data_IF_453367994294
#
_entry.id   IF_453367994294
#
_cell.length_a   1.000
_cell.length_b   1.000
_cell.length_c   1.000
_cell.angle_alpha   90.00
_cell.angle_beta   90.00
_cell.angle_gamma   90.00
#
_symmetry.space_group_name_H-M   'P 1'
#
loop_
_entity.id
_entity.type
_entity.pdbx_description
1 polymer ?
#
# COMPACT_ATOMS: atom_id res chain seq x y z
N UNK A 1 -6.11 -13.03 -17.57
CA UNK A 1 -6.75 -12.66 -16.16
C UNK A 1 -8.35 -12.13 -16.90
N UNK A 2 -9.33 -13.03 -17.81
CA UNK A 2 -10.16 -12.87 -17.96
C UNK A 2 -11.44 -13.48 -17.12
N UNK A 3 -11.11 -15.05 -16.46
CA UNK A 3 -12.26 -15.44 -15.46
C UNK A 3 -13.26 -14.46 -14.73
N UNK A 4 -13.16 -13.70 -14.13
CA UNK A 4 -14.01 -13.22 -13.18
C UNK A 4 -14.15 -11.37 -13.57
N UNK A 5 -14.09 -11.41 -14.69
CA UNK A 5 -14.02 -10.43 -15.86
C UNK A 5 -15.46 -9.88 -15.41
N UNK A 6 -16.30 -10.61 -16.11
CA UNK A 6 -17.77 -10.58 -15.88
C UNK A 6 -18.82 -10.40 -14.25
N UNK A 7 -18.41 -11.02 -13.41
CA UNK A 7 -18.72 -10.56 -12.22
C UNK A 7 -18.11 -9.12 -11.76
N UNK A 8 -17.04 -8.13 -12.25
CA UNK A 8 -16.72 -7.04 -12.10
C UNK A 8 -17.73 -6.30 -12.93
N UNK A 9 -17.85 -6.72 -14.34
CA UNK A 9 -18.89 -5.89 -14.63
C UNK A 9 -19.98 -5.39 -14.48
N UNK A 10 -20.58 -6.66 -13.97
CA UNK A 10 -21.88 -6.82 -13.04
C UNK A 10 -22.11 -6.09 -12.01
N UNK A 11 -21.22 -6.00 -11.03
CA UNK A 11 -21.51 -5.67 -10.00
C UNK A 11 -21.09 -3.62 -10.04
N UNK A 12 -20.34 -3.38 -11.28
CA UNK A 12 -20.18 -1.64 -11.39
C UNK A 12 -21.62 -1.63 -12.12
N UNK A 13 -22.19 -1.97 -12.97
CA UNK A 13 -23.41 -1.69 -13.51
C UNK A 13 -24.66 -1.54 -12.29
N UNK A 14 -24.62 -2.47 -10.91
CA UNK A 14 -25.34 -2.45 -9.53
C UNK A 14 -25.37 -0.87 -9.24
N UNK A 15 -26.64 -0.44 -9.14
CA UNK A 15 -26.86 1.10 -8.55
C UNK A 15 -27.24 0.71 -7.04
N UNK A 16 -27.43 -0.17 -6.46
CA UNK A 16 -27.74 -0.51 -5.39
C UNK A 16 -26.56 -0.58 -4.29
N UNK A 17 -26.69 -0.31 -3.15
CA UNK A 17 -25.32 -0.09 -1.87
C UNK A 17 -24.95 -1.36 -1.11
N UNK A 18 -26.13 -2.35 -1.34
CA UNK A 18 -25.57 -4.15 -0.85
C UNK A 18 -26.19 -4.79 -2.18
N UNK A 19 -25.84 -5.94 -2.29
CA UNK A 19 -26.11 -7.19 -3.52
C UNK A 19 -25.65 -8.18 -2.79
N UNK A 20 -26.72 -9.08 -2.39
CA UNK A 20 -27.17 -10.21 -1.62
C UNK A 20 -27.29 -11.31 -2.62
N UNK A 21 -26.03 -12.32 -3.41
CA UNK A 21 -26.01 -12.84 -4.25
C UNK A 21 -25.90 -14.49 -3.97
N UNK A 22 -26.70 -15.30 -4.49
CA UNK A 22 -26.37 -16.96 -4.62
C UNK A 22 -25.28 -17.41 -5.30
N UNK A 23 -24.32 -18.44 -4.54
CA UNK A 23 -23.10 -18.82 -5.39
C UNK A 23 -23.72 -19.12 -6.70
N UNK A 24 -24.98 -19.91 -7.01
CA UNK A 24 -25.15 -20.14 -8.26
C UNK A 24 -26.01 -19.01 -9.41
N UNK A 25 -26.39 -17.62 -8.95
CA UNK A 25 -25.79 -16.33 -9.85
C UNK A 25 -24.58 -15.89 -9.89
N UNK A 26 -23.68 -16.19 -9.20
CA UNK A 26 -22.44 -15.80 -9.33
C UNK A 26 -22.09 -17.02 -10.78
N UNK A 27 -22.23 -17.92 -10.52
CA UNK A 27 -21.48 -18.90 -11.41
C UNK A 27 -22.40 -18.61 -12.72
N UNK A 28 -23.24 -18.18 -13.31
CA UNK A 28 -24.69 -17.72 -14.11
C UNK A 28 -23.56 -16.56 -14.39
N UNK A 29 -23.49 -15.65 -13.61
CA UNK A 29 -22.51 -14.19 -14.62
C UNK A 29 -21.34 -14.69 -14.99
N UNK A 30 -20.28 -15.48 -14.47
CA UNK A 30 -19.39 -15.79 -14.44
C UNK A 30 -19.64 -16.85 -15.81
N UNK A 31 -20.49 -17.80 -16.61
CA UNK A 31 -20.25 -18.63 -17.05
C UNK A 31 -19.38 -19.87 -16.78
N UNK A 32 -19.70 -19.97 -15.83
CA UNK A 32 -18.54 -21.11 -15.11
C UNK A 32 -18.91 -21.38 -14.03
N UNK A 33 -18.89 -22.59 -13.28
CA UNK A 33 -18.78 -23.09 -11.56
C UNK A 33 -18.00 -22.66 -11.16
N UNK A 34 -17.74 -22.18 -9.68
CA UNK A 34 -17.14 -21.30 -9.14
C UNK A 34 -16.42 -23.08 -8.77
N UNK A 35 -14.58 -22.83 -7.90
CA UNK A 35 -14.06 -23.73 -7.61
C UNK A 35 -14.66 -24.11 -5.86
N UNK A 36 -14.39 -25.32 -5.80
CA UNK A 36 -14.67 -26.10 -4.54
C UNK A 36 -14.12 -25.01 -3.42
N UNK A 37 -12.99 -24.71 -3.88
CA UNK A 37 -12.82 -23.84 -2.62
C UNK A 37 -13.61 -22.01 -2.37
N UNK A 38 -14.07 -21.45 -3.09
CA UNK A 38 -15.06 -20.91 -2.78
C UNK A 38 -16.22 -21.25 -2.69
N UNK A 39 -16.64 -22.55 -2.29
CA UNK A 39 -17.96 -23.62 -1.43
C UNK A 39 -17.66 -23.80 -0.21
N UNK A 40 -16.16 -24.05 0.60
CA UNK A 40 -15.62 -24.71 1.27
C UNK A 40 -15.63 -23.86 2.25
N UNK A 41 -14.21 -22.37 1.89
CA UNK A 41 -13.68 -21.63 2.35
C UNK A 41 -13.76 -19.99 2.44
N UNK A 42 -14.45 -19.66 3.53
CA UNK A 42 -14.65 -17.98 3.89
C UNK A 42 -13.71 -17.20 3.68
N UNK A 43 -12.73 -17.95 3.52
CA UNK A 43 -11.20 -16.94 2.87
C UNK A 43 -11.44 -16.73 1.72
N UNK A 44 -11.66 -17.33 0.84
CA UNK A 44 -11.92 -17.26 -0.69
C UNK A 44 -12.67 -15.79 -0.94
N UNK A 45 -13.82 -15.23 0.02
CA UNK A 45 -14.44 -13.93 -0.30
C UNK A 45 -13.63 -12.93 0.77
N UNK A 46 -12.23 -13.28 0.80
CA UNK A 46 -11.85 -12.36 1.83
C UNK A 46 -11.41 -10.91 0.35
N UNK A 47 -11.17 -9.67 1.24
CA UNK A 47 -10.96 -8.49 0.83
C UNK A 47 -9.27 -8.08 0.80
N UNK A 48 -9.03 -9.08 0.64
CA UNK A 48 -7.44 -8.93 0.77
C UNK A 48 -6.40 -9.02 -0.46
N UNK A 49 -6.89 -8.70 -1.79
CA UNK A 49 -6.76 -8.65 -3.24
C UNK A 49 -5.30 -8.78 -3.34
N UNK A 50 -4.91 -8.05 -4.78
CA UNK A 50 -3.41 -8.84 -4.99
C UNK A 50 -3.34 -9.53 -5.93
N UNK A 51 -2.46 -10.61 -5.86
CA UNK A 51 -2.39 -12.07 -6.80
C UNK A 51 -3.57 -12.64 -6.95
N UNK A 52 -4.47 -12.59 -6.03
CA UNK A 52 -5.72 -13.34 -6.33
C UNK A 52 -6.42 -12.73 -7.01
N UNK A 53 -6.82 -13.64 -8.63
CA UNK A 53 -7.54 -12.88 -9.30
C UNK A 53 -9.05 -12.71 -8.99
N UNK A 54 -9.37 -13.44 -8.55
CA UNK A 54 -10.89 -13.54 -8.22
C UNK A 54 -11.23 -12.40 -7.26
N UNK A 55 -10.28 -11.62 -6.31
CA UNK A 55 -10.77 -10.86 -5.22
C UNK A 55 -10.51 -9.84 -5.80
N UNK A 56 -9.50 -9.31 -6.85
CA UNK A 56 -9.87 -7.96 -7.73
C UNK A 56 -11.01 -7.42 -8.48
N UNK A 57 -12.06 -8.97 -8.63
CA UNK A 57 -13.35 -8.65 -9.34
C UNK A 57 -14.01 -7.56 -8.79
N UNK A 58 -14.69 -7.77 -7.39
CA UNK A 58 -15.20 -6.88 -6.87
C UNK A 58 -14.63 -5.81 -6.33
N UNK A 59 -13.24 -5.77 -5.94
CA UNK A 59 -13.00 -4.92 -4.79
C UNK A 59 -12.73 -3.69 -6.12
N UNK A 60 -12.04 -4.01 -7.64
CA UNK A 60 -11.75 -3.47 -8.02
C UNK A 60 -13.41 -2.60 -9.31
N UNK A 61 -14.73 -3.59 -9.12
CA UNK A 61 -15.49 -2.70 -9.42
C UNK A 61 -15.93 -1.92 -7.97
N UNK A 62 -15.55 -1.57 -6.89
CA UNK A 62 -15.60 -0.42 -5.82
C UNK A 62 -16.50 -1.43 -4.71
N UNK A 63 -16.59 -2.57 -4.82
CA UNK A 63 -17.67 -3.83 -4.37
C UNK A 63 -16.66 -4.47 -2.85
N UNK A 64 -17.10 -5.06 -1.68
CA UNK A 64 -16.12 -6.26 -0.83
C UNK A 64 -17.14 -6.77 -0.42
N UNK A 65 -16.45 -7.73 -0.14
CA UNK A 65 -17.45 -9.07 0.57
C UNK A 65 -18.11 -8.38 2.22
N UNK A 66 -19.25 -8.17 2.22
CA UNK A 66 -19.57 -8.15 3.95
C UNK A 66 -19.46 -9.16 4.96
N UNK A 67 -20.50 -10.34 3.99
CA UNK A 67 -20.65 -11.25 5.12
C UNK A 67 -20.92 -13.08 3.56
N UNK A 68 -19.74 -13.72 3.84
CA UNK A 68 -20.13 -15.26 3.14
C UNK A 68 -20.76 -16.21 4.03
N UNK A 69 -22.24 -16.34 3.95
CA UNK A 69 -22.96 -17.82 4.46
C UNK A 69 -22.94 -18.76 3.34
N UNK A 70 -21.82 -18.99 3.23
CA UNK A 70 -21.62 -20.55 2.75
C UNK A 70 -22.12 -21.75 2.89
N UNK A 71 -22.57 -22.09 4.10
CA UNK A 71 -24.32 -23.06 4.87
C UNK A 71 -25.71 -22.56 3.61
N UNK A 72 -25.73 -21.10 3.47
CA UNK A 72 -26.88 -20.79 2.74
C UNK A 72 -26.13 -20.58 1.13
N UNK A 73 -25.44 -20.85 0.40
CA UNK A 73 -24.80 -20.55 -0.21
C UNK A 73 -25.13 -18.75 -0.74
N UNK A 74 -24.73 -18.26 0.11
CA UNK A 74 -24.94 -16.71 0.07
C UNK A 74 -23.69 -15.96 0.38
N UNK A 75 -23.75 -15.16 -0.60
CA UNK A 75 -22.45 -14.19 -0.26
C UNK A 75 -23.44 -12.89 -0.49
N UNK A 76 -23.07 -11.46 0.85
CA UNK A 76 -23.80 -10.16 0.20
C UNK A 76 -22.52 -9.59 0.47
N UNK A 77 -22.39 -8.76 -0.99
CA UNK A 77 -21.54 -7.61 -1.49
C UNK A 77 -22.47 -5.99 -0.64
N UNK A 78 -21.31 -5.11 -0.17
CA UNK A 78 -21.80 -3.83 0.04
C UNK A 78 -20.69 -2.81 -0.71
N UNK A 79 -21.01 -1.78 -1.41
CA UNK A 79 -20.21 -0.77 -1.98
C UNK A 79 -19.45 -0.39 -0.84
N UNK A 80 -18.24 -0.44 -0.66
CA UNK A 80 -17.42 0.35 0.55
C UNK A 80 -17.61 1.75 0.41
N UNK A 81 -18.76 2.52 1.45
CA UNK A 81 -18.42 3.87 2.13
C UNK A 81 -17.63 3.60 3.27
N UNK A 82 -16.52 4.25 3.03
CA UNK A 82 -15.29 4.77 4.06
C UNK A 82 -16.65 5.87 4.68
N UNK A 83 -17.20 6.00 6.10
CA UNK A 83 -17.78 6.99 6.66
C UNK A 83 -17.17 6.53 8.00
N UNK A 84 -16.07 7.71 8.24
CA UNK A 84 -15.93 7.66 9.58
C UNK A 84 -17.30 8.46 10.90
N UNK A 85 -17.35 7.78 11.67
CA UNK A 85 -18.40 7.85 12.56
C UNK A 85 -17.68 8.53 13.81
N UNK A 86 -18.05 10.03 14.00
CA UNK A 86 -17.33 10.68 14.97
C UNK A 86 -18.88 10.78 15.56
N UNK A 87 -19.46 10.15 16.28
CA UNK A 87 -20.17 10.20 17.37
C UNK A 87 -20.05 11.08 18.33
N UNK A 88 -20.70 12.38 18.31
CA UNK A 88 -21.16 12.94 19.61
C UNK A 88 -21.81 14.59 19.41
N UNK A 89 -22.71 14.90 20.12
CA UNK A 89 -23.30 15.74 20.34
C UNK A 89 -24.42 16.40 19.26
N UNK A 90 -25.31 16.51 19.30
CA UNK A 90 -26.66 17.22 18.87
C UNK A 90 -27.20 18.17 20.14
N UNK A 91 -28.29 19.19 20.00
CA UNK A 91 -28.14 20.18 19.13
C UNK A 91 -28.34 22.03 19.73
N UNK A 92 -27.72 22.30 19.08
CA UNK A 92 -28.41 24.00 18.98
C UNK A 92 -28.61 24.60 17.75
N UNK A 93 -30.06 24.99 17.59
CA UNK A 93 -30.31 25.63 16.27
C UNK A 93 -30.10 26.85 16.19
N UNK A 94 -29.45 27.02 14.79
CA UNK A 94 -29.55 28.73 14.39
C UNK A 94 -30.19 28.92 13.25
N UNK A 95 -31.43 29.73 13.27
CA UNK A 95 -32.36 29.74 12.62
C UNK A 95 -32.04 29.63 11.00
N UNK A 96 -33.05 29.66 10.37
CA UNK A 96 -32.79 29.44 8.30
C UNK A 96 -33.24 31.07 8.64
N UNK A 97 -32.36 31.83 7.59
CA UNK A 97 -33.03 33.39 7.06
C UNK A 97 -32.54 32.48 5.44
N UNK A 98 -34.02 32.14 4.87
CA UNK A 98 -34.07 31.81 3.47
C UNK A 98 -34.13 33.50 2.81
N UNK A 99 -33.70 33.49 2.21
CA UNK A 99 -33.93 34.16 0.75
C UNK A 99 -32.78 34.25 -0.53
N UNK A 100 -33.19 33.24 -1.29
CA UNK A 100 -32.97 33.38 -2.90
C UNK A 100 -31.38 33.98 -3.35
N UNK A 101 -30.67 33.07 -3.45
CA UNK A 101 -30.10 32.87 -5.30
C UNK A 101 -29.94 31.58 -5.27
N UNK A 102 -30.98 30.86 -6.11
CA UNK A 102 -31.06 29.44 -6.57
C UNK A 102 -29.96 30.04 -7.75
N UNK A 103 -28.67 29.62 -7.63
CA UNK A 103 -27.42 29.52 -8.98
C UNK A 103 -27.87 28.48 -9.59
N UNK A 104 -27.51 28.12 -11.07
CA UNK A 104 -27.51 27.18 -12.07
C UNK A 104 -26.14 26.15 -11.43
N UNK A 105 -25.10 27.25 -10.70
CA UNK A 105 -24.20 26.71 -9.99
C UNK A 105 -23.97 25.87 -8.77
N UNK A 106 -25.19 26.02 -8.52
CA UNK A 106 -25.68 24.75 -7.03
C UNK A 106 -25.31 23.38 -7.16
N UNK A 107 -25.99 22.72 -8.20
CA UNK A 107 -25.92 21.56 -8.65
C UNK A 107 -24.43 20.82 -9.47
N UNK A 108 -23.80 21.93 -9.97
CA UNK A 108 -22.35 21.61 -10.23
C UNK A 108 -21.27 22.10 -9.16
N UNK A 109 -21.56 22.82 -8.12
CA UNK A 109 -20.70 22.77 -6.77
C UNK A 109 -21.03 21.38 -5.70
N UNK A 110 -21.91 21.16 -6.01
CA UNK A 110 -22.08 19.74 -5.17
C UNK A 110 -21.82 18.63 -5.73
N UNK A 111 -22.08 18.10 -6.91
CA UNK A 111 -21.17 17.31 -7.79
C UNK A 111 -19.40 17.16 -7.75
N UNK A 112 -19.02 18.58 -7.85
CA UNK A 112 -17.51 18.65 -7.51
C UNK A 112 -17.23 18.63 -6.06
N UNK A 113 -18.02 18.96 -5.03
CA UNK A 113 -17.57 18.64 -3.80
C UNK A 113 -17.98 17.41 -3.79
N UNK A 114 -18.83 16.31 -4.12
CA UNK A 114 -18.94 14.88 -4.00
C UNK A 114 -17.62 14.03 -4.41
N UNK A 115 -17.08 15.16 -5.61
CA UNK A 115 -15.94 14.55 -6.27
C UNK A 115 -14.46 14.27 -5.07
N UNK A 116 -14.95 15.35 -4.80
CA UNK A 116 -13.34 16.13 -3.59
C UNK A 116 -13.89 15.07 -2.23
N UNK A 117 -14.95 14.99 -2.21
CA UNK A 117 -15.30 13.92 -0.98
C UNK A 117 -14.95 12.56 -1.19
N UNK A 118 -14.64 12.20 -2.51
CA UNK A 118 -14.37 10.47 -2.87
C UNK A 118 -12.80 10.44 -1.71
N UNK A 119 -12.74 9.28 -1.46
CA UNK A 119 -11.69 8.05 -0.87
C UNK A 119 -10.83 7.94 -1.64
N UNK A 120 -9.66 8.74 -1.80
CA UNK A 120 -8.09 8.50 -2.50
C UNK A 120 -7.65 7.54 -1.92
N UNK A 121 -7.42 6.48 -2.84
CA UNK A 121 -6.70 5.06 -2.04
C UNK A 121 -5.26 5.67 -2.92
N UNK A 122 -4.11 5.74 -2.27
CA UNK A 122 -3.16 5.58 -2.85
C UNK A 122 -2.03 4.28 -2.29
N UNK A 123 -1.54 3.15 -3.51
CA UNK A 123 -0.64 2.80 -2.99
C UNK A 123 0.19 2.67 -3.24
N UNK A 124 1.36 2.16 -2.47
CA UNK A 124 3.30 1.99 -3.03
C UNK A 124 3.35 0.09 -3.15
N UNK A 125 3.49 -0.01 -4.43
CA UNK A 125 4.42 -1.39 -4.19
C UNK A 125 5.67 -1.88 -4.73
N UNK A 126 6.23 -2.20 -3.63
CA UNK A 126 7.85 -1.69 -4.04
C UNK A 126 8.57 -3.84 -3.73
N UNK A 127 9.92 -3.63 -4.17
CA UNK A 127 10.76 -5.34 -3.88
C UNK A 127 12.19 -4.69 -3.25
N UNK A 128 12.19 -5.20 -2.89
CA UNK A 128 13.49 -5.15 -2.14
C UNK A 128 14.54 -6.31 -2.85
N UNK A 129 15.56 -5.88 -3.45
CA UNK A 129 16.98 -6.62 -4.09
C UNK A 129 18.03 -6.50 -2.67
N UNK A 130 18.31 -7.57 -2.71
CA UNK A 130 19.59 -8.00 -1.83
C UNK A 130 21.16 -7.18 -2.58
N UNK A 131 22.01 -6.37 -2.31
CA UNK A 131 23.29 -6.13 -2.45
C UNK A 131 23.99 -6.85 -2.11
N UNK A 132 24.51 -6.93 -1.04
CA UNK A 132 25.04 -7.71 0.18
C UNK A 132 25.60 -7.23 1.22
N UNK A 133 26.40 -7.56 1.81
CA UNK A 133 26.91 -7.70 3.30
C UNK A 133 27.39 -6.30 3.25
N UNK A 134 27.71 -5.29 4.15
CA UNK A 134 28.03 -3.58 4.55
C UNK A 134 29.52 -3.69 4.01
N UNK A 135 30.30 -4.55 4.67
CA UNK A 135 31.85 -4.81 5.19
C UNK A 135 32.44 -5.69 3.71
N UNK A 136 31.80 -6.32 2.69
CA UNK A 136 31.92 -7.19 1.86
C UNK A 136 31.38 -6.51 0.47
N UNK A 137 31.02 -5.29 0.52
CA UNK A 137 30.95 -4.52 -0.54
C UNK A 137 32.19 -3.66 -0.87
N UNK A 138 32.98 -4.45 -1.21
CA UNK A 138 34.75 -4.03 -1.51
C UNK A 138 34.31 -3.60 -2.96
N UNK A 139 34.16 -2.11 -2.98
CA UNK A 139 34.44 -1.16 -3.67
C UNK A 139 33.50 -1.69 -5.31
N UNK A 140 32.25 -2.79 -4.83
CA UNK A 140 31.09 -3.01 -5.78
C UNK A 140 31.00 -2.27 -6.82
N UNK A 141 30.96 -1.00 -6.90
CA UNK A 141 31.10 0.34 -8.24
C UNK A 141 31.02 -0.29 -9.71
N UNK A 142 31.74 -1.42 -10.21
CA UNK A 142 31.44 -1.91 -11.21
C UNK A 142 30.22 -2.66 -11.83
N UNK A 143 29.53 -3.24 -11.08
CA UNK A 143 27.86 -3.87 -11.50
C UNK A 143 27.18 -3.02 -11.54
N UNK A 144 26.75 -1.98 -10.04
CA UNK A 144 26.28 -1.06 -10.02
C UNK A 144 26.26 0.06 -10.04
N UNK A 145 25.09 0.14 -11.31
CA UNK A 145 25.32 1.60 -11.62
C UNK A 145 25.12 3.09 -10.01
N UNK A 146 25.40 3.86 -10.23
CA UNK A 146 25.90 5.20 -9.09
C UNK A 146 24.36 5.79 -9.61
N UNK A 147 22.91 5.21 -9.28
CA UNK A 147 21.59 5.94 -9.80
C UNK A 147 21.39 6.49 -8.38
N UNK A 148 20.47 7.21 -7.83
CA UNK A 148 19.88 7.71 -6.92
C UNK A 148 18.49 6.23 -6.47
N UNK A 149 18.51 6.26 -5.05
CA UNK A 149 18.00 5.01 -5.01
C UNK A 149 17.18 5.23 -3.19
N UNK A 150 16.78 4.06 -3.03
CA UNK A 150 16.24 4.05 -1.82
C UNK A 150 17.33 2.72 -1.17
N UNK A 151 17.62 2.95 -0.47
CA UNK A 151 19.10 1.90 0.46
C UNK A 151 17.71 1.01 1.97
N UNK A 152 17.74 -0.01 2.15
CA UNK A 152 17.22 -0.45 3.41
C UNK A 152 18.80 -1.25 4.16
N UNK A 153 19.18 -1.08 5.22
CA UNK A 153 20.10 -1.67 5.62
C UNK A 153 19.59 -2.52 6.89
N UNK A 154 20.12 -3.50 7.26
CA UNK A 154 19.43 -4.67 8.16
C UNK A 154 20.43 -4.92 9.03
N UNK A 155 20.25 -5.10 10.07
CA UNK A 155 21.37 -5.60 11.25
C UNK A 155 20.24 -7.16 12.05
N UNK A 156 20.66 -8.33 11.86
CA UNK A 156 20.45 -9.58 12.27
C UNK A 156 21.00 -9.90 13.57
N UNK A 157 20.02 -9.69 14.91
CA UNK A 157 20.15 -10.22 15.94
C UNK A 157 19.37 -11.40 16.75
N UNK A 158 20.08 -12.57 16.78
CA UNK A 158 18.82 -13.57 17.16
C UNK A 158 17.94 -14.02 16.93
N UNK A 159 16.88 -13.39 15.91
CA UNK A 159 15.88 -13.50 15.63
C UNK A 159 14.94 -12.24 15.05
N UNK A 160 15.73 -10.66 15.80
CA UNK A 160 14.76 -9.84 15.47
C UNK A 160 16.06 -9.00 14.54
N UNK A 161 15.08 -8.69 13.37
CA UNK A 161 16.07 -8.03 12.16
C UNK A 161 16.02 -6.13 12.57
N UNK A 162 17.06 -5.48 12.75
CA UNK A 162 16.46 -4.15 12.95
C UNK A 162 16.98 -3.90 11.55
N UNK A 163 15.80 -2.56 10.98
CA UNK A 163 16.19 -1.93 9.82
C UNK A 163 16.22 -0.56 10.09
N UNK A 164 16.82 0.30 8.92
CA UNK A 164 17.70 1.58 9.02
C UNK A 164 17.16 1.62 7.27
N UNK A 165 16.32 2.98 6.93
CA UNK A 165 16.04 3.38 5.48
C UNK A 165 17.25 4.55 5.34
N UNK A 166 17.69 4.57 3.36
CA UNK A 166 18.56 5.70 3.65
C UNK A 166 17.98 5.90 2.30
N UNK A 167 17.56 7.26 1.65
CA UNK A 167 17.30 8.19 0.73
C UNK A 167 18.63 8.43 -0.05
N UNK A 168 19.19 7.85 -0.92
CA UNK A 168 20.62 8.50 -1.20
C UNK A 168 20.36 9.20 -3.01
N UNK A 169 21.11 10.18 -3.11
CA UNK A 169 21.24 10.86 -4.56
C UNK A 169 22.28 10.13 -4.83
N UNK A 170 23.41 9.65 -4.77
CA UNK A 170 24.31 8.63 -5.23
C UNK A 170 24.55 7.80 -4.42
N UNK A 171 24.07 6.14 -5.06
CA UNK A 171 24.49 5.36 -4.41
C UNK A 171 25.91 5.16 -3.86
N UNK A 172 27.16 5.14 -4.45
CA UNK A 172 28.71 4.67 -3.94
C UNK A 172 29.08 5.74 -2.89
N UNK A 173 28.28 6.95 -3.23
CA UNK A 173 28.66 8.10 -2.01
C UNK A 173 28.12 7.47 -0.79
N UNK A 174 26.81 7.07 -0.48
CA UNK A 174 26.19 6.38 0.05
C UNK A 174 26.62 4.92 0.90
N UNK A 175 26.92 4.37 0.21
CA UNK A 175 27.51 2.98 0.68
C UNK A 175 28.67 3.43 1.10
N UNK A 176 29.79 4.54 0.56
CA UNK A 176 30.61 4.89 1.25
C UNK A 176 30.69 5.37 2.14
N UNK A 177 29.56 6.38 2.90
CA UNK A 177 29.00 7.30 4.22
C UNK A 177 28.61 6.16 4.87
N UNK A 178 27.69 5.05 4.49
CA UNK A 178 27.85 4.06 6.12
C UNK A 178 28.81 3.33 6.18
N UNK A 179 29.68 2.98 5.27
CA UNK A 179 30.58 2.13 5.69
C UNK A 179 31.39 2.82 6.57
N UNK A 180 31.88 3.95 6.69
CA UNK A 180 32.62 5.20 7.58
C UNK A 180 31.59 5.28 9.01
N UNK A 181 30.39 5.20 8.71
CA UNK A 181 29.47 5.42 10.04
C UNK A 181 29.53 3.98 10.68
N UNK A 182 29.58 2.72 9.73
CA UNK A 182 28.91 1.98 10.37
C UNK A 182 30.47 0.86 11.24
N UNK A 183 31.02 1.63 10.87
CA UNK A 183 32.94 1.39 11.20
C UNK A 183 33.10 1.14 12.83
N UNK A 184 32.23 1.96 13.66
CA UNK A 184 32.46 1.96 15.00
C UNK A 184 30.88 1.55 15.45
N UNK A 185 31.21 1.39 16.89
CA UNK A 185 30.27 0.80 17.75
C UNK A 185 29.55 1.90 18.17
N UNK A 186 30.10 3.40 18.39
CA UNK A 186 29.13 4.66 18.22
C UNK A 186 28.27 5.15 16.94
N UNK A 187 28.89 4.87 15.63
CA UNK A 187 28.04 4.64 14.71
C UNK A 187 26.86 3.44 14.35
N UNK A 188 26.92 2.73 14.70
CA UNK A 188 26.34 1.87 14.76
C UNK A 188 25.34 2.12 15.80
N UNK A 189 25.18 2.30 17.04
CA UNK A 189 24.34 2.71 17.75
C UNK A 189 23.26 4.10 17.35
N UNK A 190 24.47 5.24 16.89
CA UNK A 190 23.94 6.14 15.96
C UNK A 190 22.36 5.87 14.67
N UNK A 191 23.20 4.35 13.99
CA UNK A 191 22.45 4.22 13.21
C UNK A 191 21.09 3.71 13.48
N UNK A 192 20.87 3.10 14.26
CA UNK A 192 19.78 2.06 15.14
C UNK A 192 19.11 2.84 16.27
N UNK A 193 19.23 4.13 16.68
CA UNK A 193 19.35 4.62 17.79
C UNK A 193 18.09 4.42 17.99
N UNK A 194 17.36 3.98 18.99
CA UNK A 194 16.15 3.65 19.68
C UNK A 194 15.85 2.23 19.39
N UNK A 195 16.38 1.31 18.48
CA UNK A 195 15.78 -0.35 18.46
C UNK A 195 17.47 -1.15 18.91
N UNK A 196 16.74 -2.16 19.85
CA UNK A 196 17.85 -2.45 20.81
C UNK A 196 19.48 -3.34 19.81
N UNK A 197 18.94 -3.78 18.60
CA UNK A 197 19.01 -5.13 17.90
C UNK A 197 20.71 -4.69 17.41
N UNK A 198 21.55 -3.60 17.36
CA UNK A 198 22.39 -3.37 16.37
C UNK A 198 23.82 -3.62 16.50
N UNK A 199 24.72 -3.52 17.54
CA UNK A 199 25.93 -3.49 18.07
C UNK A 199 26.45 -4.35 17.59
N UNK A 200 27.86 -4.77 16.49
CA UNK A 200 28.44 -5.95 16.27
C UNK A 200 27.79 -7.02 15.31
N UNK A 201 26.55 -7.20 15.09
CA UNK A 201 26.84 -7.62 13.61
C UNK A 201 26.73 -7.29 12.49
N UNK A 202 26.83 -8.34 11.70
CA UNK A 202 26.87 -8.31 10.07
C UNK A 202 25.27 -7.78 9.58
N UNK A 203 25.37 -6.58 8.65
CA UNK A 203 24.49 -5.20 7.76
C UNK A 203 24.59 -5.68 6.65
N UNK A 204 23.57 -6.31 6.51
CA UNK A 204 22.70 -6.50 5.16
C UNK A 204 22.53 -5.56 4.58
N UNK A 205 22.90 -4.98 2.90
CA UNK A 205 21.97 -3.75 2.11
C UNK A 205 21.85 -3.89 1.52
N UNK A 206 20.49 -3.68 1.32
CA UNK A 206 19.11 -4.39 0.03
C UNK A 206 18.56 -2.78 -0.56
N UNK A 207 18.58 -2.75 -1.87
CA UNK A 207 18.23 -1.39 -2.74
C UNK A 207 16.88 -1.77 -3.24
N UNK A 208 16.12 -0.52 -3.16
CA UNK A 208 14.80 -0.52 -4.15
C UNK A 208 15.65 -0.34 -5.72
N UNK A 209 15.78 -1.24 -6.69
CA UNK A 209 16.24 -1.22 -7.95
C UNK A 209 15.43 -0.19 -8.81
N UNK A 210 16.01 0.47 -9.64
CA UNK A 210 15.22 1.48 -10.30
C UNK A 210 13.82 0.82 -11.19
N UNK A 211 12.66 0.97 -11.13
CA UNK A 211 11.38 0.29 -11.89
C UNK A 211 10.75 -0.50 -10.72
N UNK A 212 11.35 -1.01 -9.55
CA UNK A 212 11.09 -1.93 -8.69
C UNK A 212 9.92 -1.12 -7.43
N UNK A 213 9.66 -0.48 -7.82
CA UNK A 213 8.76 0.96 -7.17
C UNK A 213 7.44 1.43 -8.01
N UNK A 214 6.40 1.08 -7.78
CA UNK A 214 5.22 1.16 -8.20
C UNK A 214 4.40 2.19 -7.06
N UNK A 215 3.93 3.55 -7.94
CA UNK A 215 2.80 4.21 -7.53
C UNK A 215 1.26 4.11 -7.73
N UNK A 216 0.37 3.54 -7.27
CA UNK A 216 -0.74 3.53 -7.61
C UNK A 216 -1.74 3.98 -6.95
N UNK A 217 -2.74 4.85 -8.12
CA UNK A 217 -3.48 6.38 -7.56
C UNK A 217 -4.89 5.77 -8.06
N UNK A 218 -5.87 5.60 -7.46
CA UNK A 218 -7.49 5.98 -8.21
C UNK A 218 -7.06 4.58 -9.18
N UNK A 219 -6.48 3.72 -9.10
CA UNK A 219 -6.78 2.88 -10.82
C UNK A 219 -5.53 3.02 -11.60
N UNK A 220 -4.51 3.99 -11.45
CA UNK A 220 -3.36 3.99 -12.84
C UNK A 220 -2.53 4.00 -11.95
N UNK A 221 -1.75 2.92 -12.36
CA UNK A 221 0.01 2.60 -12.15
C UNK A 221 0.84 3.04 -12.80
N UNK A 222 2.08 3.45 -11.90
CA UNK A 222 3.12 4.39 -12.82
C UNK A 222 4.69 3.84 -11.53
N UNK A 223 5.68 3.59 -12.75
CA UNK A 223 6.70 3.52 -12.27
C UNK A 223 7.21 4.65 -11.18
N UNK A 224 7.73 4.52 -9.78
CA UNK A 224 8.24 5.71 -9.33
C UNK A 224 9.72 6.23 -9.86
N UNK A 225 9.93 7.34 -10.01
CA UNK A 225 11.08 8.17 -10.62
C UNK A 225 11.83 8.57 -9.51
N UNK A 226 13.04 7.34 -9.24
CA UNK A 226 13.50 7.74 -8.15
C UNK A 226 14.76 8.58 -8.11
N UNK A 227 14.96 9.51 -9.32
CA UNK A 227 15.90 9.99 -9.70
C UNK A 227 15.25 11.58 -8.93
N UNK A 228 13.75 11.76 -9.24
CA UNK A 228 14.20 13.27 -8.52
C UNK A 228 13.37 12.73 -7.44
N UNK A 229 14.20 13.95 -6.29
CA UNK A 229 14.25 13.88 -5.04
C UNK A 229 13.33 13.63 -4.29
N UNK A 230 12.63 14.59 -4.42
CA UNK A 230 10.94 14.45 -3.79
C UNK A 230 10.11 12.94 -3.55
N UNK A 231 10.08 12.26 -5.29
CA UNK A 231 9.35 11.34 -5.27
C UNK A 231 9.99 10.04 -4.84
N UNK A 232 11.65 10.38 -4.84
CA UNK A 232 12.40 9.18 -4.07
C UNK A 232 12.30 9.69 -2.45
N UNK A 233 11.89 10.62 -1.72
CA UNK A 233 11.58 10.79 -0.06
C UNK A 233 10.18 10.33 -0.16
N UNK A 234 9.38 10.76 -1.04
CA UNK A 234 7.80 10.14 -0.20
C UNK A 234 8.35 8.61 -0.72
N UNK A 235 8.51 8.30 -1.80
CA UNK A 235 8.68 6.79 -1.56
C UNK A 235 9.36 5.76 -0.51
N UNK A 236 10.03 6.53 -0.07
CA UNK A 236 11.26 6.26 1.51
C UNK A 236 10.34 6.38 2.62
N UNK A 237 9.42 7.46 2.65
CA UNK A 237 8.34 7.74 3.69
C UNK A 237 7.93 6.68 3.86
N UNK A 238 6.84 6.23 2.51
CA UNK A 238 5.66 5.33 2.71
C UNK A 238 6.38 4.04 2.82
N UNK A 239 7.65 3.48 2.87
CA UNK A 239 8.67 2.28 3.23
C UNK A 239 9.11 2.34 4.37
N UNK A 240 9.10 3.78 5.35
CA UNK A 240 8.71 3.65 6.63
C UNK A 240 8.39 3.63 7.21
N UNK A 241 6.83 3.80 6.87
CA UNK A 241 5.76 3.27 7.46
C UNK A 241 5.69 1.84 8.13
N UNK A 242 5.80 1.29 6.61
CA UNK A 242 5.81 -0.47 6.42
C UNK A 242 7.03 -0.54 7.62
N UNK A 243 7.98 -0.14 7.72
CA UNK A 243 9.40 -0.97 8.58
C UNK A 243 8.87 -0.83 10.20
N UNK A 244 8.22 0.23 10.39
CA UNK A 244 7.20 1.03 11.76
C UNK A 244 6.20 -0.33 11.74
N UNK A 245 5.70 -0.67 11.37
CA UNK A 245 4.36 -0.93 11.48
C UNK A 245 4.48 -2.66 11.74
N UNK A 246 6.00 -3.17 11.00
CA UNK A 246 6.77 -4.58 11.26
C UNK A 246 7.52 -4.57 12.73
N UNK A 247 7.91 -3.36 13.35
CA UNK A 247 8.39 -3.19 14.25
C UNK A 247 10.03 -3.67 13.77
N UNK A 248 10.32 -3.31 12.68
CA UNK A 248 11.98 -3.49 12.31
C UNK A 248 12.53 -2.24 12.55
N UNK A 249 12.22 -1.26 12.15
CA UNK A 249 12.73 0.38 11.85
C UNK A 249 12.10 1.16 11.94
N UNK A 250 12.84 2.54 12.31
CA UNK A 250 12.23 3.30 12.84
C UNK A 250 12.72 4.71 12.29
N UNK A 251 13.29 4.89 11.61
CA UNK A 251 14.71 6.10 11.03
C UNK A 251 14.92 5.66 9.85
N UNK A 252 14.27 6.87 8.81
CA UNK A 252 15.39 7.37 7.67
C UNK A 252 16.04 8.88 7.54
N UNK A 253 17.25 8.03 7.04
CA UNK A 253 18.50 8.70 6.88
C UNK A 253 18.35 9.48 5.11
N UNK A 254 19.00 10.51 5.00
CA UNK A 254 18.97 10.81 3.58
C UNK A 254 20.62 11.18 4.00
N UNK A 255 21.02 10.69 2.56
CA UNK A 255 22.89 10.55 2.04
C UNK A 255 23.11 11.19 0.74
#
# INVERSE_FOLDING_TARGET
MAKYEPLRAHLVQLEGLTWTAKLVEIESILGSRLPNSAVRHRTWWANSGGNLVHQNAWLEAGWRVDKADLARGAVMFRRAHVRGVVTSRSPEPIAQDTTARRSKAAPDLSRQHELLEQPVTVTLRAQWTMVGILDELSDAADWINDEATVLRMVAFQKNDPASVLISCGRLRQAIGALRSLAASTAGQKKLFSGIPAATGSAMEVHMLQPGNAWLLADGQSRKADLALAEERRMVAQLLLLQERQSGRGQKLLSL
#
